data_IF_569081858921
#
_entry.id   IF_569081858921
#
_cell.length_a   1.000
_cell.length_b   1.000
_cell.length_c   1.000
_cell.angle_alpha   90.00
_cell.angle_beta   90.00
_cell.angle_gamma   90.00
#
_symmetry.space_group_name_H-M   'P 1'
#
loop_
_entity.id
_entity.type
_entity.pdbx_description
1 polymer ?
#
# COMPACT_ATOMS: atom_id res chain seq x y z
N UNK A 1 -6.71 -33.88 4.31
CA UNK A 1 -7.66 -32.62 4.31
C UNK A 1 -8.88 -32.84 5.43
N UNK A 2 -9.15 -31.69 6.22
CA UNK A 2 -9.57 -32.19 7.36
C UNK A 2 -9.78 -32.25 9.16
N UNK A 3 -8.49 -32.22 8.99
CA UNK A 3 -7.92 -33.05 10.40
C UNK A 3 -7.00 -32.28 10.90
N UNK A 4 -5.87 -31.11 9.94
CA UNK A 4 -4.55 -31.23 10.29
C UNK A 4 -4.61 -29.76 11.21
N UNK A 5 -4.51 -29.56 12.38
CA UNK A 5 -4.94 -28.01 12.77
C UNK A 5 -3.22 -28.01 12.97
N UNK A 6 -2.03 -28.96 12.47
CA UNK A 6 -0.82 -28.28 12.91
C UNK A 6 0.24 -28.16 12.05
N UNK A 7 0.12 -29.51 11.08
CA UNK A 7 1.32 -29.19 9.78
C UNK A 7 0.60 -29.60 8.69
N UNK A 8 0.37 -29.15 7.86
CA UNK A 8 0.10 -28.94 6.36
C UNK A 8 1.36 -29.30 5.36
N UNK A 9 1.61 -30.36 5.05
CA UNK A 9 2.21 -30.89 3.92
C UNK A 9 2.20 -29.70 2.53
N UNK A 10 3.23 -29.09 2.42
CA UNK A 10 2.65 -27.76 1.38
C UNK A 10 2.74 -26.50 1.73
N UNK A 11 2.62 -25.98 3.04
CA UNK A 11 3.26 -24.87 4.07
C UNK A 11 4.19 -23.93 3.03
N UNK A 12 5.20 -24.68 2.84
CA UNK A 12 6.62 -24.51 1.85
C UNK A 12 6.32 -24.25 0.74
N UNK A 13 7.22 -23.31 0.03
CA UNK A 13 7.62 -23.56 -1.40
C UNK A 13 7.76 -24.56 -2.39
N UNK A 14 8.12 -24.68 -3.27
CA UNK A 14 8.76 -26.07 -3.98
C UNK A 14 10.40 -26.47 -3.28
N UNK A 15 10.80 -25.28 -2.63
CA UNK A 15 12.20 -25.09 -1.89
C UNK A 15 11.68 -25.23 -0.19
N UNK A 16 10.91 -25.97 0.01
CA UNK A 16 10.46 -26.00 1.64
C UNK A 16 10.40 -24.63 2.21
N UNK A 17 10.65 -23.55 1.62
CA UNK A 17 10.60 -22.08 2.30
C UNK A 17 9.80 -21.46 2.78
N UNK A 18 9.18 -21.11 3.92
CA UNK A 18 8.05 -20.03 4.14
C UNK A 18 8.38 -18.98 4.04
N UNK A 19 7.20 -18.94 2.84
CA UNK A 19 7.66 -17.75 1.85
C UNK A 19 7.10 -16.05 3.03
N UNK A 20 5.95 -16.63 3.70
CA UNK A 20 5.57 -15.00 5.17
C UNK A 20 6.79 -14.70 6.02
N UNK A 21 7.91 -15.62 5.99
CA UNK A 21 9.33 -15.22 6.31
C UNK A 21 10.49 -14.95 5.29
N UNK A 22 9.97 -14.75 4.15
CA UNK A 22 10.89 -14.68 2.98
C UNK A 22 11.59 -13.07 2.50
N UNK A 23 10.90 -12.04 3.08
CA UNK A 23 10.58 -10.48 2.50
C UNK A 23 11.82 -9.99 3.07
N UNK A 24 12.69 -10.33 3.96
CA UNK A 24 13.91 -10.03 4.53
C UNK A 24 15.18 -11.34 4.17
N UNK A 25 15.00 -11.68 3.29
CA UNK A 25 16.64 -12.57 3.33
C UNK A 25 16.90 -12.01 2.12
N UNK A 26 17.86 -12.43 2.24
CA UNK A 26 19.49 -12.22 1.47
C UNK A 26 19.31 -12.65 -0.18
N UNK A 27 18.61 -13.73 -0.34
CA UNK A 27 18.18 -14.77 -1.44
C UNK A 27 16.56 -14.94 -1.70
N UNK A 28 16.19 -14.27 -1.63
CA UNK A 28 14.38 -14.47 -1.84
C UNK A 28 14.15 -15.42 -2.66
N UNK A 29 13.30 -15.94 -2.55
CA UNK A 29 12.27 -16.69 -3.13
C UNK A 29 11.67 -16.21 -4.76
N UNK A 30 11.56 -16.67 -5.80
CA UNK A 30 10.85 -16.03 -7.33
C UNK A 30 9.88 -15.60 -7.00
N UNK A 31 8.62 -16.38 -6.00
CA UNK A 31 7.75 -15.95 -5.16
C UNK A 31 7.22 -14.36 -4.71
N UNK A 32 8.34 -14.36 -3.72
CA UNK A 32 8.97 -13.32 -2.96
C UNK A 32 9.35 -12.20 -3.70
N UNK A 33 9.92 -12.49 -4.92
CA UNK A 33 10.80 -11.63 -5.87
C UNK A 33 9.68 -10.84 -6.67
N UNK A 34 8.79 -11.98 -7.18
CA UNK A 34 7.87 -11.30 -8.02
C UNK A 34 6.63 -10.44 -7.26
N UNK A 35 6.12 -10.64 -5.97
CA UNK A 35 5.57 -10.02 -5.62
C UNK A 35 6.11 -8.31 -4.83
N UNK A 36 7.49 -8.69 -4.27
CA UNK A 36 8.04 -7.07 -4.11
C UNK A 36 8.22 -6.33 -5.07
N UNK A 37 8.57 -6.99 -6.61
CA UNK A 37 8.12 -6.16 -7.76
C UNK A 37 7.05 -5.41 -8.44
N UNK A 38 5.67 -6.23 -7.80
CA UNK A 38 4.48 -6.21 -7.74
C UNK A 38 4.19 -4.83 -6.53
N UNK A 39 4.57 -4.94 -5.78
CA UNK A 39 4.32 -3.81 -4.82
C UNK A 39 5.27 -2.67 -5.01
N UNK A 40 6.33 -2.98 -5.90
CA UNK A 40 7.03 -1.34 -6.24
C UNK A 40 6.28 -0.79 -7.63
N UNK A 41 5.64 -1.42 -8.09
CA UNK A 41 5.27 -1.24 -9.56
C UNK A 41 3.68 -0.14 -8.93
N UNK A 42 3.00 -0.36 -8.64
CA UNK A 42 1.93 -0.09 -8.33
C UNK A 42 1.83 0.57 -6.76
N UNK A 43 1.09 2.05 -6.37
CA UNK A 43 1.21 2.36 -4.90
C UNK A 43 -0.09 1.94 -4.30
N UNK A 44 0.00 1.10 -3.72
CA UNK A 44 -0.95 0.07 -3.17
C UNK A 44 -1.23 1.57 -1.75
N UNK A 45 -2.17 0.95 -1.35
CA UNK A 45 -2.63 1.79 0.09
C UNK A 45 -3.30 1.14 1.10
N UNK A 46 -3.81 0.13 0.45
CA UNK A 46 -4.68 -1.21 1.67
C UNK A 46 -4.48 -2.84 1.18
N UNK A 47 -4.06 -3.25 1.95
CA UNK A 47 -3.94 -4.79 1.44
C UNK A 47 -4.59 -5.80 2.60
N UNK A 48 -4.44 -6.82 1.95
CA UNK A 48 -4.48 -8.21 2.82
C UNK A 48 -4.12 -9.37 2.43
N UNK A 49 -4.01 -10.25 3.70
CA UNK A 49 -3.61 -11.48 3.51
C UNK A 49 -4.52 -12.49 3.73
N UNK A 50 -4.55 -13.36 3.38
CA UNK A 50 -6.13 -14.42 4.03
C UNK A 50 -4.99 -15.96 4.28
N UNK A 51 -5.50 -15.99 5.79
CA UNK A 51 -4.42 -17.73 6.32
C UNK A 51 -5.54 -18.31 6.90
N UNK A 52 -5.21 -19.72 7.23
CA UNK A 52 -6.05 -20.48 7.92
C UNK A 52 -5.31 -21.16 9.23
N UNK A 53 -5.71 -21.51 10.13
CA UNK A 53 -4.96 -22.04 11.48
C UNK A 53 -5.52 -21.45 12.73
N UNK A 54 -6.43 -20.00 12.54
CA UNK A 54 -6.98 -19.44 14.02
C UNK A 54 -8.16 -18.80 12.98
N UNK A 55 -9.05 -18.07 13.78
CA UNK A 55 -9.68 -16.72 13.64
C UNK A 55 -9.65 -15.50 14.45
N UNK A 56 -8.92 -14.94 13.53
CA UNK A 56 -8.45 -13.85 14.04
C UNK A 56 -7.81 -12.49 13.07
N UNK A 57 -8.22 -11.06 13.63
CA UNK A 57 -7.39 -10.15 12.45
C UNK A 57 -6.17 -10.09 12.97
N UNK A 58 -4.93 -9.69 12.45
CA UNK A 58 -3.47 -9.73 13.17
C UNK A 58 -2.72 -8.27 11.93
N UNK A 59 -2.62 -7.28 12.92
CA UNK A 59 -1.68 -6.22 12.10
C UNK A 59 -0.72 -6.23 12.60
N UNK A 60 0.63 -4.96 11.67
CA UNK A 60 1.75 -5.01 12.13
C UNK A 60 1.86 -4.32 13.19
N UNK A 61 2.81 -4.82 14.51
CA UNK A 61 4.18 -5.67 14.04
C UNK A 61 4.11 -7.06 14.20
N UNK A 62 4.79 -7.88 13.05
CA UNK A 62 4.83 -9.23 13.04
C UNK A 62 6.28 -9.39 14.22
N UNK A 63 7.36 -8.72 13.56
CA UNK A 63 8.66 -8.49 14.19
C UNK A 63 8.71 -7.03 15.07
N UNK A 64 8.47 -6.90 15.84
CA UNK A 64 8.38 -5.17 16.86
C UNK A 64 10.09 -4.97 16.66
N UNK A 65 10.34 -3.66 15.72
CA UNK A 65 11.39 -3.25 15.66
C UNK A 65 11.69 -2.52 17.28
N UNK A 66 12.99 -3.16 18.03
CA UNK A 66 13.02 -2.64 19.47
C UNK A 66 12.37 -2.92 20.48
N UNK A 67 11.51 -3.99 20.33
CA UNK A 67 10.75 -4.48 21.09
C UNK A 67 8.98 -3.79 21.03
N UNK A 68 9.06 -2.38 20.52
CA UNK A 68 7.50 -2.15 20.19
C UNK A 68 6.72 -2.74 19.39
N UNK A 69 5.67 -3.26 19.89
CA UNK A 69 4.79 -3.77 19.51
C UNK A 69 3.99 -3.22 18.46
N UNK A 70 3.79 -1.48 18.81
CA UNK A 70 2.48 -0.82 18.36
C UNK A 70 3.17 -0.46 17.16
N UNK A 71 2.93 0.28 16.21
CA UNK A 71 3.11 1.11 15.11
C UNK A 71 2.76 2.60 15.61
N UNK A 72 3.59 3.38 14.36
CA UNK A 72 2.69 4.68 14.62
C UNK A 72 1.53 5.15 14.38
N UNK A 73 0.90 3.92 13.26
CA UNK A 73 -0.62 3.92 12.96
C UNK A 73 -1.10 3.23 13.52
N UNK A 74 -1.00 2.49 14.59
CA UNK A 74 -1.58 1.38 15.77
C UNK A 74 -2.70 1.72 15.57
N UNK A 75 -3.18 2.75 15.78
CA UNK A 75 -4.98 3.05 15.73
C UNK A 75 -5.32 3.08 14.66
N UNK A 76 -4.95 3.53 13.13
CA UNK A 76 -5.59 3.00 12.27
C UNK A 76 -5.26 1.61 11.38
N UNK A 77 -4.54 0.69 12.10
CA UNK A 77 -4.50 -0.28 12.29
C UNK A 77 -5.73 -1.48 12.71
N UNK A 78 -5.70 -1.07 14.23
CA UNK A 78 -6.71 -1.57 14.98
C UNK A 78 -8.12 -1.15 14.46
N UNK A 79 -8.34 0.07 13.99
CA UNK A 79 -9.55 0.24 13.12
C UNK A 79 -10.21 -0.05 12.02
N UNK A 80 -8.71 -0.63 11.21
CA UNK A 80 -9.08 -1.57 9.84
C UNK A 80 -9.07 -3.01 10.15
N UNK A 81 -8.72 -3.66 10.93
CA UNK A 81 -8.77 -5.26 11.55
C UNK A 81 -10.23 -5.47 12.27
N UNK A 82 -10.85 -3.95 12.96
CA UNK A 82 -11.78 -3.89 13.83
C UNK A 82 -13.28 -4.61 12.16
N UNK A 83 -13.09 -2.82 11.64
CA UNK A 83 -13.82 -3.12 10.67
C UNK A 83 -14.06 -4.34 9.41
N UNK A 84 -13.03 -5.57 9.47
CA UNK A 84 -13.43 -6.78 8.87
C UNK A 84 -14.06 -7.46 10.22
N UNK A 85 -13.39 -7.47 11.65
CA UNK A 85 -13.62 -8.46 12.62
C UNK A 85 -15.04 -8.57 12.74
N UNK A 86 -15.58 -7.34 13.06
CA UNK A 86 -17.23 -7.09 13.46
C UNK A 86 -18.01 -7.41 12.42
N UNK A 87 -17.78 -7.53 11.44
CA UNK A 87 -19.01 -8.01 10.16
C UNK A 87 -18.82 -9.45 10.28
N UNK A 88 -17.83 -10.22 10.47
CA UNK A 88 -17.58 -11.90 10.34
C UNK A 88 -17.78 -12.39 11.89
N UNK A 89 -18.77 -13.58 11.18
CA UNK A 89 -19.79 -13.96 12.53
C UNK A 89 -18.92 -14.75 13.65
N UNK A 90 -17.97 -15.79 13.19
CA UNK A 90 -17.13 -16.24 14.35
C UNK A 90 -16.00 -15.21 14.66
N UNK A 91 -15.48 -14.46 13.89
CA UNK A 91 -14.66 -13.34 14.37
C UNK A 91 -14.95 -12.85 15.76
N UNK A 92 -15.86 -11.72 15.90
CA UNK A 92 -16.98 -11.33 16.40
C UNK A 92 -16.86 -12.15 17.94
N UNK A 93 -17.07 -13.46 17.73
CA UNK A 93 -17.21 -14.36 19.07
C UNK A 93 -15.59 -15.23 19.48
N UNK A 94 -15.38 -15.08 20.62
CA UNK A 94 -14.04 -15.28 21.52
C UNK A 94 -14.08 -17.05 21.36
N UNK A 95 -15.28 -17.44 21.11
CA UNK A 95 -15.00 -19.10 21.53
C UNK A 95 -14.77 -20.05 20.35
N UNK A 96 -14.75 -19.31 18.90
CA UNK A 96 -14.91 -19.59 17.82
C UNK A 96 -14.05 -21.17 17.54
N UNK A 97 -12.25 -20.77 18.16
CA UNK A 97 -11.78 -22.33 17.78
C UNK A 97 -11.82 -22.98 18.72
N UNK A 98 -12.41 -23.83 19.60
CA UNK A 98 -12.12 -24.72 20.89
C UNK A 98 -10.99 -25.09 21.05
N UNK A 99 -10.64 -25.45 22.49
CA UNK A 99 -9.31 -25.41 22.39
C UNK A 99 -7.88 -24.91 22.38
N UNK A 100 -8.00 -24.02 21.93
CA UNK A 100 -6.64 -23.41 20.72
C UNK A 100 -6.53 -21.70 21.75
N UNK A 101 -7.78 -20.84 22.17
CA UNK A 101 -7.67 -19.65 22.71
C UNK A 101 -7.97 -19.27 23.61
N UNK A 102 -7.28 -20.64 24.96
CA UNK A 102 -7.51 -20.44 26.27
C UNK A 102 -7.33 -19.20 26.91
N UNK A 103 -5.77 -19.00 26.46
CA UNK A 103 -4.93 -17.58 27.13
C UNK A 103 -4.93 -16.45 26.25
N UNK A 104 -5.48 -16.05 25.12
CA UNK A 104 -5.13 -14.66 24.34
C UNK A 104 -6.85 -14.03 24.17
N UNK A 105 -7.18 -12.91 25.31
CA UNK A 105 -8.26 -11.83 25.00
C UNK A 105 -8.06 -10.59 23.54
N UNK A 106 -8.55 -11.30 22.86
CA UNK A 106 -9.30 -10.79 21.68
C UNK A 106 -8.67 -11.29 20.48
N UNK A 107 -9.56 -11.04 19.43
CA UNK A 107 -9.85 -11.81 18.04
C UNK A 107 -9.02 -10.44 17.04
N UNK A 108 -8.47 -9.62 17.67
CA UNK A 108 -7.80 -8.32 16.76
C UNK A 108 -6.83 -8.17 17.98
N UNK A 109 -5.16 -8.31 17.66
CA UNK A 109 -3.97 -8.53 18.12
C UNK A 109 -2.83 -7.82 17.05
N UNK A 110 -1.85 -7.48 17.25
CA UNK A 110 -0.72 -7.59 16.67
C UNK A 110 -0.40 -9.03 16.28
N UNK A 111 0.52 -9.15 15.31
CA UNK A 111 1.39 -10.21 14.70
C UNK A 111 1.89 -10.72 15.52
N UNK A 112 2.79 -10.47 16.02
CA UNK A 112 4.34 -10.23 16.81
C UNK A 112 3.52 -10.80 18.82
N UNK A 113 2.71 -10.00 19.12
CA UNK A 113 2.00 -10.59 20.23
C UNK A 113 1.57 -12.33 20.11
N UNK A 114 0.72 -12.60 18.51
CA UNK A 114 0.66 -13.69 18.43
C UNK A 114 1.90 -14.93 18.10
N UNK A 115 2.41 -14.43 17.38
CA UNK A 115 3.60 -15.36 17.00
C UNK A 115 4.54 -14.00 16.15
N UNK A 116 5.70 -14.15 16.64
CA UNK A 116 6.75 -13.24 16.49
C UNK A 116 7.27 -13.98 14.62
N UNK A 117 7.24 -12.86 13.98
CA UNK A 117 7.59 -13.70 12.50
C UNK A 117 8.65 -12.07 11.79
N UNK A 118 10.07 -12.79 11.51
CA UNK A 118 10.73 -11.61 11.38
C UNK A 118 10.87 -12.17 9.38
N UNK A 119 10.70 -11.01 8.94
CA UNK A 119 10.46 -10.36 7.50
C UNK A 119 9.67 -11.00 7.06
N UNK A 120 8.50 -10.62 7.35
CA UNK A 120 7.28 -10.60 7.16
C UNK A 120 7.08 -9.97 5.91
N UNK A 121 5.92 -10.09 4.69
CA UNK A 121 5.06 -9.36 3.96
C UNK A 121 4.63 -8.24 4.15
N UNK A 122 3.87 -8.48 5.40
CA UNK A 122 3.11 -7.71 6.35
C UNK A 122 3.66 -6.22 7.13
N UNK A 123 4.80 -6.40 7.33
CA UNK A 123 5.82 -5.49 7.81
C UNK A 123 6.43 -4.98 6.71
N UNK A 124 7.16 -5.94 6.13
CA UNK A 124 7.58 -5.39 4.93
C UNK A 124 6.55 -4.05 3.89
N UNK A 125 5.66 -4.37 3.48
CA UNK A 125 4.64 -3.64 2.81
C UNK A 125 4.88 -2.35 3.78
N UNK A 126 4.32 -1.81 5.06
CA UNK A 126 3.61 -0.87 6.23
C UNK A 126 5.41 -0.51 5.82
N UNK A 127 6.15 -0.80 6.24
CA UNK A 127 7.34 -0.48 6.28
C UNK A 127 8.41 0.43 5.14
N UNK A 128 8.04 -0.17 3.90
CA UNK A 128 8.82 -0.15 2.93
C UNK A 128 8.21 0.78 1.74
N UNK A 129 6.70 0.74 1.72
CA UNK A 129 5.85 1.42 0.86
C UNK A 129 4.35 2.41 1.58
N UNK A 130 4.58 2.01 2.85
CA UNK A 130 3.36 2.59 3.67
C UNK A 130 2.36 1.59 3.19
N UNK A 131 2.47 1.21 2.89
CA UNK A 131 0.64 0.34 2.31
C UNK A 131 0.52 -0.48 3.51
N UNK A 132 -0.75 -0.61 4.15
CA UNK A 132 -1.08 -1.06 5.56
C UNK A 132 -1.74 -2.46 5.09
N UNK A 133 -0.93 -3.14 5.55
CA UNK A 133 -1.72 -5.19 4.85
C UNK A 133 -2.02 -5.63 6.24
N UNK A 134 -3.25 -6.00 6.46
CA UNK A 134 -3.54 -6.83 7.58
C UNK A 134 -3.43 -7.96 7.42
N UNK A 135 -3.62 -9.34 8.08
CA UNK A 135 -3.64 -10.37 8.16
C UNK A 135 -4.32 -11.35 8.37
N UNK A 136 -5.40 -11.71 7.99
CA UNK A 136 -7.17 -12.52 8.59
C UNK A 136 -6.74 -13.75 8.41
N UNK A 137 -7.04 -14.60 9.94
CA UNK A 137 -6.71 -16.12 10.22
C UNK A 137 -8.37 -15.80 9.82
N UNK A 138 -9.11 -16.51 8.79
CA UNK A 138 -10.35 -17.10 8.37
C UNK A 138 -11.17 -18.41 8.92
N UNK A 139 -10.12 -19.46 9.60
CA UNK A 139 -10.95 -20.98 9.39
C UNK A 139 -9.68 -21.29 10.59
N UNK A 140 -10.28 -21.99 11.36
CA UNK A 140 -9.80 -22.67 12.49
C UNK A 140 -8.71 -23.95 11.44
N UNK A 141 -9.55 -24.65 10.26
CA UNK A 141 -9.04 -25.34 9.75
C UNK A 141 -8.41 -24.68 8.48
N UNK A 142 -6.63 -25.31 8.65
CA UNK A 142 -5.88 -24.79 7.47
C UNK A 142 -6.53 -25.39 5.84
N UNK A 143 -6.89 -26.51 6.18
CA UNK A 143 -7.66 -26.88 4.30
C UNK A 143 -8.99 -27.64 4.94
N UNK A 144 -9.75 -26.76 5.04
CA UNK A 144 -11.31 -27.13 5.42
C UNK A 144 -11.95 -27.98 4.19
N UNK A 145 -13.09 -29.02 4.44
CA UNK A 145 -13.36 -29.94 3.30
C UNK A 145 -14.37 -28.93 2.24
N UNK A 146 -14.82 -29.44 0.94
CA UNK A 146 -15.23 -28.45 -0.09
C UNK A 146 -16.45 -28.46 0.36
N UNK A 147 -17.09 -29.14 1.55
CA UNK A 147 -18.81 -28.80 1.81
C UNK A 147 -18.49 -27.52 2.50
N UNK A 148 -17.45 -27.25 3.19
CA UNK A 148 -17.68 -25.93 4.75
C UNK A 148 -17.38 -24.44 3.36
N UNK A 149 -16.87 -24.58 1.97
CA UNK A 149 -15.85 -23.65 1.44
C UNK A 149 -17.65 -22.49 1.24
N UNK A 150 -18.95 -23.36 0.98
CA UNK A 150 -20.19 -21.97 0.99
C UNK A 150 -20.38 -20.98 1.98
N UNK A 151 -20.16 -21.59 3.43
CA UNK A 151 -20.21 -21.50 4.64
C UNK A 151 -18.66 -20.38 5.04
N UNK A 152 -17.79 -20.78 4.47
CA UNK A 152 -16.56 -20.25 4.68
C UNK A 152 -16.52 -18.29 3.57
N UNK A 153 -17.27 -19.06 2.17
CA UNK A 153 -17.76 -17.88 1.76
C UNK A 153 -18.38 -16.56 2.30
N UNK A 154 -20.17 -17.19 2.59
CA UNK A 154 -20.72 -16.39 3.50
C UNK A 154 -20.32 -15.39 4.73
N UNK A 155 -19.06 -16.13 5.41
CA UNK A 155 -18.61 -15.66 7.08
C UNK A 155 -17.64 -14.84 6.38
N UNK A 156 -17.39 -14.49 5.08
CA UNK A 156 -15.95 -13.65 5.05
C UNK A 156 -16.29 -12.51 3.62
N UNK A 157 -17.12 -12.89 3.06
CA UNK A 157 -17.59 -11.44 2.13
C UNK A 157 -18.10 -10.32 2.22
N UNK A 158 -19.37 -10.39 3.55
CA UNK A 158 -19.28 -8.87 3.71
C UNK A 158 -18.15 -7.95 4.49
N UNK A 159 -17.65 -9.07 5.13
CA UNK A 159 -16.25 -8.47 5.93
C UNK A 159 -15.25 -7.82 4.79
N UNK A 160 -14.90 -8.70 3.56
CA UNK A 160 -14.11 -8.16 2.77
C UNK A 160 -14.58 -7.06 2.20
N UNK A 161 -15.35 -6.67 1.86
CA UNK A 161 -16.30 -5.77 1.36
C UNK A 161 -16.27 -4.73 1.90
N UNK A 162 -16.45 -4.79 3.58
CA UNK A 162 -16.06 -3.44 4.37
C UNK A 162 -14.90 -3.50 4.58
N UNK A 163 -13.67 -4.39 4.29
CA UNK A 163 -12.36 -4.16 4.51
C UNK A 163 -11.73 -3.56 3.21
N UNK A 164 -12.75 -3.53 2.39
CA UNK A 164 -12.27 -2.70 0.56
C UNK A 164 -12.74 -1.41 0.65
N UNK A 165 -14.15 -1.40 1.04
CA UNK A 165 -14.39 0.13 1.21
C UNK A 165 -13.78 0.87 2.36
N UNK A 166 -12.92 0.77 3.28
CA UNK A 166 -11.87 1.37 4.41
C UNK A 166 -10.40 1.73 3.55
N UNK A 167 -10.37 1.56 2.21
CA UNK A 167 -9.60 2.27 1.62
C UNK A 167 -9.78 3.63 1.35
N UNK A 168 -11.25 4.17 1.12
CA UNK A 168 -11.69 5.16 1.17
C UNK A 168 -11.72 6.15 2.47
N UNK A 169 -10.80 5.90 3.35
CA UNK A 169 -10.34 6.61 4.61
C UNK A 169 -9.47 7.20 4.15
N UNK A 170 -8.95 8.32 5.14
CA UNK A 170 -7.87 8.91 5.05
C UNK A 170 -7.87 10.35 4.41
N UNK A 171 -6.64 10.59 3.61
CA UNK A 171 -6.37 11.78 2.78
C UNK A 171 -5.78 11.53 1.71
N UNK A 172 -6.43 11.85 0.49
CA UNK A 172 -5.77 11.71 -0.86
C UNK A 172 -5.51 13.07 -1.12
N UNK A 173 -4.13 13.42 -2.43
CA UNK A 173 -4.09 15.24 -2.20
C UNK A 173 -2.80 14.77 -3.91
N UNK A 174 -2.74 15.63 -4.45
CA UNK A 174 -1.77 16.00 -5.56
C UNK A 174 -0.26 17.20 -5.03
N UNK A 175 0.74 16.35 -5.35
CA UNK A 175 1.97 17.24 -4.57
C UNK A 175 2.27 17.97 -6.49
N UNK A 176 2.29 19.16 -6.70
CA UNK A 176 2.27 19.83 -7.67
C UNK A 176 3.74 21.23 -7.24
N UNK A 177 4.51 21.24 -8.17
CA UNK A 177 5.38 22.30 -8.06
C UNK A 177 4.64 23.95 -8.71
N UNK A 178 5.38 25.02 -8.35
CA UNK A 178 4.75 26.54 -8.46
C UNK A 178 3.96 26.59 -9.98
N UNK A 179 4.56 25.84 -11.37
CA UNK A 179 3.83 25.94 -12.26
C UNK A 179 2.84 24.89 -12.69
N UNK A 180 2.48 24.37 -11.58
CA UNK A 180 1.28 23.28 -11.51
C UNK A 180 1.85 21.45 -12.22
N UNK A 181 2.91 21.38 -12.50
CA UNK A 181 3.29 20.01 -12.82
C UNK A 181 4.03 19.27 -11.67
N UNK A 182 3.41 17.92 -11.67
CA UNK A 182 3.28 16.54 -10.64
C UNK A 182 4.76 16.38 -10.33
N UNK A 183 5.01 16.57 -8.80
CA UNK A 183 6.58 16.18 -8.32
C UNK A 183 6.30 14.89 -8.11
N UNK A 184 7.21 14.05 -8.64
CA UNK A 184 6.99 12.80 -8.17
C UNK A 184 8.06 12.12 -6.90
N UNK A 185 7.75 11.28 -6.50
CA UNK A 185 8.45 10.91 -5.38
C UNK A 185 8.91 11.76 -4.33
N UNK A 186 7.99 12.81 -4.02
CA UNK A 186 8.26 13.50 -2.75
C UNK A 186 8.00 12.63 -1.61
N UNK A 187 8.90 12.51 -0.87
CA UNK A 187 8.69 12.31 0.86
C UNK A 187 7.38 12.99 1.59
N UNK A 188 6.27 11.98 1.95
CA UNK A 188 5.20 12.36 2.20
C UNK A 188 5.51 11.92 3.90
N UNK A 189 4.87 12.64 4.61
CA UNK A 189 5.22 12.20 6.63
C UNK A 189 4.46 13.00 7.05
N UNK A 190 3.91 12.05 8.20
CA UNK A 190 2.67 12.56 9.12
C UNK A 190 3.61 13.26 10.31
N UNK A 191 2.88 14.29 11.06
CA UNK A 191 3.77 13.80 12.38
C UNK A 191 3.30 13.65 13.42
N UNK A 192 4.28 13.03 14.12
CA UNK A 192 3.92 11.93 14.90
C UNK A 192 4.05 9.98 14.76
N UNK A 193 3.97 10.53 12.94
CA UNK A 193 4.23 8.97 12.57
C UNK A 193 5.28 8.75 11.50
N UNK A 194 6.75 9.28 12.18
CA UNK A 194 8.06 9.35 11.30
C UNK A 194 8.40 8.06 11.19
N UNK A 195 8.10 7.15 11.91
CA UNK A 195 8.32 5.25 11.38
C UNK A 195 8.48 4.97 9.93
N UNK A 196 6.85 5.54 9.03
CA UNK A 196 6.53 5.17 7.75
C UNK A 196 6.90 6.58 7.14
N UNK A 197 7.43 5.76 5.34
CA UNK A 197 7.96 6.91 4.81
C UNK A 197 7.30 6.50 3.28
N UNK A 198 5.95 7.33 2.98
CA UNK A 198 5.54 6.64 0.96
C UNK A 198 5.50 8.24 0.71
N UNK A 199 5.47 7.87 -0.51
CA UNK A 199 5.75 8.82 -2.02
C UNK A 199 4.62 9.33 -2.88
N UNK A 200 4.86 10.21 -3.51
CA UNK A 200 3.98 10.37 -4.54
C UNK A 200 3.96 9.71 -5.37
N UNK A 201 3.06 9.62 -6.06
CA UNK A 201 3.57 8.87 -7.66
C UNK A 201 4.12 9.28 -8.88
N UNK A 202 4.48 8.91 -9.86
CA UNK A 202 4.87 9.48 -10.72
C UNK A 202 4.39 10.62 -11.21
N UNK A 203 3.01 10.31 -10.71
CA UNK A 203 1.74 11.96 -11.46
C UNK A 203 1.70 12.82 -10.16
N UNK A 204 2.66 12.74 -9.11
CA UNK A 204 2.23 13.77 -7.96
C UNK A 204 0.89 13.17 -7.24
N UNK A 205 0.82 11.89 -7.47
CA UNK A 205 -0.87 11.56 -6.10
C UNK A 205 -0.05 10.69 -5.16
N UNK A 206 -0.74 11.23 -3.77
CA UNK A 206 -0.59 10.08 -2.39
C UNK A 206 -2.09 9.79 -2.16
N UNK A 207 -1.57 8.98 -1.15
CA UNK A 207 -2.64 8.38 -0.09
C UNK A 207 -2.17 7.97 1.24
N UNK A 208 -3.11 8.56 2.11
CA UNK A 208 -2.69 7.97 3.63
C UNK A 208 -3.84 7.55 4.31
N UNK A 209 -4.15 6.41 4.42
CA UNK A 209 -5.23 6.45 5.56
C UNK A 209 -5.32 6.73 6.79
N UNK A 210 -5.86 7.08 7.52
CA UNK A 210 -5.87 8.12 8.81
C UNK A 210 -6.78 7.88 9.70
N UNK A 211 -7.29 8.34 11.07
CA UNK A 211 -8.12 8.45 11.37
C UNK A 211 -9.33 9.63 11.64
N UNK A 212 -10.48 10.22 12.08
CA UNK A 212 -10.71 11.24 11.90
C UNK A 212 -10.05 12.26 13.26
N UNK A 213 -9.13 12.83 12.58
CA UNK A 213 -8.01 13.94 13.57
C UNK A 213 -7.64 15.09 12.63
N UNK A 214 -7.01 16.08 13.53
CA UNK A 214 -5.85 17.22 12.94
C UNK A 214 -4.72 16.95 13.06
N UNK A 215 -4.29 16.78 11.64
CA UNK A 215 -2.69 16.44 11.22
C UNK A 215 -1.32 17.46 10.99
N UNK A 216 -0.25 16.89 11.03
CA UNK A 216 0.93 17.70 10.29
C UNK A 216 1.46 17.03 8.72
N UNK A 217 0.84 17.52 8.18
CA UNK A 217 1.46 16.93 6.66
C UNK A 217 3.02 17.54 6.86
N UNK A 218 3.67 16.75 6.12
CA UNK A 218 5.31 17.33 5.77
C UNK A 218 5.61 16.82 4.21
N UNK A 219 5.56 17.56 3.65
CA UNK A 219 6.07 17.21 2.18
C UNK A 219 7.71 17.89 1.93
N UNK A 220 8.31 16.59 1.66
CA UNK A 220 9.85 16.91 0.78
C UNK A 220 10.18 16.74 -0.32
N UNK A 221 10.78 17.29 -1.14
CA UNK A 221 11.24 16.64 -2.27
C UNK A 221 12.54 17.28 -3.00
N UNK A 222 13.45 16.38 -3.61
CA UNK A 222 14.75 17.14 -4.02
C UNK A 222 14.56 18.54 -4.68
N UNK A 223 15.68 19.47 -4.66
CA UNK A 223 15.10 20.43 -5.46
C UNK A 223 13.91 21.65 -4.94
N UNK A 224 13.20 21.44 -3.64
CA UNK A 224 12.24 22.27 -3.00
C UNK A 224 12.41 22.24 -1.82
N UNK A 225 12.05 23.68 -1.43
CA UNK A 225 11.50 23.67 0.01
C UNK A 225 10.82 23.27 0.81
N UNK A 226 10.81 22.16 1.72
CA UNK A 226 10.04 21.06 2.61
C UNK A 226 8.94 22.41 2.72
N UNK A 227 7.50 21.98 2.54
CA UNK A 227 6.30 22.33 3.12
C UNK A 227 5.45 21.35 4.31
N UNK A 228 5.10 22.37 4.90
CA UNK A 228 4.35 21.79 6.22
C UNK A 228 2.70 22.01 6.08
N UNK A 229 2.29 21.66 6.17
CA UNK A 229 0.71 21.75 5.92
C UNK A 229 -0.55 21.45 7.14
N UNK A 230 -0.81 22.43 8.14
CA UNK A 230 -2.31 21.21 9.15
C UNK A 230 -3.32 20.60 8.27
N UNK A 231 -3.93 19.66 8.67
CA UNK A 231 -4.92 19.25 7.57
C UNK A 231 -5.85 18.59 8.80
N UNK A 232 -7.32 18.75 8.03
CA UNK A 232 -8.77 18.14 9.49
C UNK A 232 -8.82 16.91 8.39
N UNK A 233 -8.84 15.56 8.97
CA UNK A 233 -9.17 14.31 8.22
C UNK A 233 -10.74 14.25 8.68
N UNK A 234 -11.49 14.12 8.43
CA UNK A 234 -13.09 13.22 8.67
C UNK A 234 -13.14 12.27 7.63
N UNK A 235 -13.57 10.96 7.98
CA UNK A 235 -13.80 9.78 7.20
C UNK A 235 -15.09 9.93 6.54
N UNK A 236 -15.25 9.07 5.60
CA UNK A 236 -16.53 9.01 4.95
C UNK A 236 -17.58 8.42 5.80
N UNK A 237 -18.76 8.88 6.05
CA UNK A 237 -19.85 7.99 6.77
C UNK A 237 -20.71 7.15 5.64
N UNK A 238 -20.51 7.34 4.07
CA UNK A 238 -21.86 6.71 3.64
C UNK A 238 -20.72 6.41 2.29
N UNK A 239 -21.29 5.29 1.80
CA UNK A 239 -20.25 4.69 0.59
C UNK A 239 -19.98 5.83 -0.81
N UNK A 240 -20.60 6.50 -0.80
CA UNK A 240 -20.49 7.99 -1.98
C UNK A 240 -19.64 8.73 -1.53
N UNK A 241 -18.92 9.12 -0.52
CA UNK A 241 -18.48 9.29 -0.24
C UNK A 241 -16.63 9.12 -0.19
N UNK A 242 -15.71 10.05 -0.64
CA UNK A 242 -14.64 9.86 -0.79
C UNK A 242 -13.39 10.95 0.03
N UNK A 243 -11.99 10.23 0.55
CA UNK A 243 -11.24 10.62 1.27
C UNK A 243 -11.13 12.22 1.18
N UNK A 244 -11.02 12.94 2.26
CA UNK A 244 -10.65 14.31 2.00
C UNK A 244 -9.01 14.89 1.43
N UNK A 245 -9.52 15.31 0.26
CA UNK A 245 -8.53 16.01 -0.60
C UNK A 245 -7.54 17.09 -0.48
N UNK A 246 -6.49 16.70 -0.21
CA UNK A 246 -5.42 17.77 0.13
C UNK A 246 -4.03 17.83 -0.63
N UNK A 247 -4.20 19.13 -1.88
CA UNK A 247 -2.94 19.10 -2.67
C UNK A 247 -1.95 19.66 -1.91
N UNK A 248 -0.73 19.83 -2.55
CA UNK A 248 -0.04 20.51 -1.74
C UNK A 248 1.25 21.01 -2.78
N UNK A 249 1.16 22.20 -3.07
CA UNK A 249 1.98 22.88 -3.39
C UNK A 249 3.37 23.21 -2.75
N UNK A 250 4.77 22.46 -3.61
CA UNK A 250 6.25 23.07 -3.57
C UNK A 250 6.73 23.95 -4.49
N UNK A 251 8.04 24.55 -3.88
CA UNK A 251 8.29 25.74 -4.22
C UNK A 251 9.95 25.70 -4.07
N UNK A 252 10.58 25.74 -5.22
CA UNK A 252 12.34 25.45 -5.27
C UNK A 252 12.45 26.93 -4.67
N UNK A 253 13.92 26.92 -3.55
CA UNK A 253 14.07 27.65 -2.95
C UNK A 253 14.87 28.94 -3.54
N UNK A 254 14.70 29.70 -3.35
CA UNK A 254 14.91 31.31 -4.19
C UNK A 254 16.32 31.13 -4.01
N UNK A 255 16.90 31.02 -5.71
CA UNK A 255 18.02 31.62 -5.97
C UNK A 255 18.58 32.81 -5.63
N UNK A 256 19.01 33.13 -4.39
CA UNK A 256 19.42 34.42 -4.55
C UNK A 256 20.75 34.47 -5.11
N UNK A 257 20.27 35.17 -6.55
CA UNK A 257 21.73 35.45 -7.25
C UNK A 257 22.75 36.15 -6.05
N UNK A 258 23.61 35.90 -5.53
CA UNK A 258 24.66 36.71 -4.83
C UNK A 258 25.20 37.49 -6.17
N UNK A 259 24.62 38.93 -6.98
CA UNK A 259 25.17 40.00 -8.10
C UNK A 259 26.64 40.00 -7.61
N UNK A 260 27.24 39.45 -7.53
CA UNK A 260 28.68 40.19 -7.47
C UNK A 260 28.75 40.80 -8.57
N UNK A 261 28.80 42.47 -8.32
CA UNK A 261 28.55 43.71 -8.78
C UNK A 261 30.51 43.61 -9.39
N UNK A 262 30.60 43.07 -10.42
CA UNK A 262 31.66 43.21 -11.24
C UNK A 262 31.44 44.23 -12.14
N UNK A 263 31.95 45.38 -12.10
CA UNK A 263 32.26 46.57 -13.26
C UNK A 263 33.66 46.18 -13.93
N UNK A 264 33.13 45.94 -15.26
CA UNK A 264 33.85 46.69 -16.53
C UNK A 264 33.28 46.45 -18.01
N UNK A 265 33.35 47.21 -18.39
CA UNK A 265 33.24 48.15 -19.77
C UNK A 265 33.13 47.09 -20.95
N UNK A 266 32.59 47.49 -21.52
CA UNK A 266 31.87 47.13 -23.07
C UNK A 266 33.19 47.16 -23.77
N UNK A 267 33.16 45.97 -24.99
CA UNK A 267 33.22 45.55 -26.20
C UNK A 267 32.28 45.22 -27.70
N UNK A 268 31.77 45.92 -28.31
CA UNK A 268 30.98 45.39 -29.48
C UNK A 268 31.63 44.53 -30.56
N UNK A 269 31.21 43.77 -31.02
CA UNK A 269 31.47 43.46 -32.23
C UNK A 269 30.02 42.31 -33.09
N UNK A 270 29.84 42.54 -34.31
CA UNK A 270 28.50 41.93 -34.61
C UNK A 270 29.05 40.74 -35.35
N UNK A 271 27.22 39.85 -35.87
CA UNK A 271 27.27 39.54 -37.06
C UNK A 271 26.59 38.46 -36.95
N UNK A 272 25.41 37.95 -38.15
CA UNK A 272 24.68 36.80 -39.08
C UNK A 272 23.97 35.78 -38.48
N UNK A 273 22.93 36.01 -39.25
CA UNK A 273 21.82 34.62 -39.21
C UNK A 273 21.86 33.41 -40.43
N UNK A 274 21.10 32.33 -39.79
CA UNK A 274 19.93 31.51 -40.16
C UNK A 274 20.90 30.64 -40.80
N UNK A 275 20.17 29.03 -41.58
CA UNK A 275 18.79 28.38 -40.81
C UNK A 275 18.96 27.50 -40.39
N UNK A 276 17.79 26.93 -39.90
CA UNK A 276 17.02 25.38 -39.63
C UNK A 276 17.29 24.19 -40.39
N UNK A 277 17.10 22.71 -39.99
CA UNK A 277 17.19 21.97 -40.68
C UNK A 277 15.90 21.05 -39.77
N UNK A 278 14.60 20.54 -40.56
CA UNK A 278 13.65 19.69 -39.84
C UNK A 278 13.82 17.75 -40.79
N UNK A 279 13.82 17.70 -39.90
CA UNK A 279 13.72 15.70 -40.73
C UNK A 279 13.05 15.06 -39.97
N UNK A 280 11.59 14.84 -40.22
CA UNK A 280 10.45 13.74 -40.71
C UNK A 280 11.11 12.56 -39.72
N UNK A 281 9.77 12.49 -39.01
CA UNK A 281 9.39 10.67 -38.32
C UNK A 281 9.36 9.54 -39.99
N UNK A 282 9.42 8.10 -39.54
CA UNK A 282 8.62 7.38 -40.15
C UNK A 282 7.84 6.21 -39.05
N UNK A 283 7.19 6.24 -39.54
CA UNK A 283 5.65 4.57 -39.42
C UNK A 283 5.85 3.76 -39.58
N UNK A 284 5.82 2.48 -39.05
CA UNK A 284 5.26 1.28 -39.28
C UNK A 284 4.06 0.54 -38.33
N UNK A 285 3.27 0.07 -38.69
CA UNK A 285 2.39 -0.96 -37.94
C UNK A 285 2.78 -2.26 -38.38
N UNK A 286 2.05 -3.13 -37.19
CA UNK A 286 1.68 -4.25 -36.82
C UNK A 286 1.57 -5.11 -35.51
N UNK A 287 -0.01 -4.68 -35.10
CA UNK A 287 -0.92 -5.89 -35.39
C UNK A 287 -0.51 -6.92 -33.94
N UNK A 288 -0.75 -6.54 -32.56
CA UNK A 288 -1.95 -6.92 -32.04
C UNK A 288 -2.29 -8.33 -32.20
N UNK A 289 -2.02 -9.28 -30.86
CA UNK A 289 -2.53 -10.14 -29.97
C UNK A 289 -2.90 -10.16 -29.19
N UNK A 290 -4.11 -10.08 -28.72
CA UNK A 290 -5.79 -9.50 -27.52
C UNK A 290 -4.96 -9.91 -26.29
N UNK A 291 -5.17 -9.70 -25.08
CA UNK A 291 -4.81 -10.32 -23.89
C UNK A 291 -5.50 -9.19 -23.17
N UNK A 292 -6.50 -9.21 -22.39
CA UNK A 292 -7.38 -8.35 -21.36
C UNK A 292 -6.20 -7.23 -20.37
N UNK A 293 -6.29 -5.79 -21.21
CA UNK A 293 -5.40 -5.19 -21.24
C UNK A 293 -6.83 -4.25 -20.22
N UNK A 294 -6.78 -4.26 -19.05
CA UNK A 294 -7.40 -3.45 -17.64
C UNK A 294 -6.29 -2.97 -17.50
N UNK A 295 -6.48 -1.49 -18.11
CA UNK A 295 -5.76 -0.46 -17.38
C UNK A 295 -4.88 0.77 -18.76
N UNK A 296 -5.11 0.43 -20.03
CA UNK A 296 -4.43 1.66 -20.59
C UNK A 296 -5.52 2.80 -20.32
N UNK A 297 -4.17 3.62 -19.44
CA UNK A 297 -4.72 5.15 -19.67
C UNK A 297 -3.58 5.81 -19.86
N UNK A 298 -3.29 6.31 -21.61
CA UNK A 298 -2.56 6.99 -21.98
C UNK A 298 -3.14 7.87 -22.19
N UNK A 299 -2.47 9.67 -21.71
CA UNK A 299 -2.74 10.81 -22.00
C UNK A 299 -3.90 11.65 -21.17
N UNK A 300 -3.96 11.80 -19.31
CA UNK A 300 -5.00 12.55 -18.75
C UNK A 300 -3.59 13.13 -18.35
N UNK A 301 -3.82 14.61 -19.09
CA UNK A 301 -3.56 15.95 -18.25
C UNK A 301 -4.04 15.94 -16.62
N UNK A 302 -2.79 15.26 -15.96
CA UNK A 302 -2.43 15.78 -14.04
C UNK A 302 -3.38 16.75 -13.81
N UNK A 303 -4.21 17.10 -13.64
CA UNK A 303 -5.02 18.42 -13.38
C UNK A 303 -6.22 17.69 -12.40
N UNK A 304 -6.52 16.57 -12.57
CA UNK A 304 -7.67 16.16 -11.87
C UNK A 304 -7.58 14.59 -11.65
N UNK A 305 -7.82 14.08 -10.07
CA UNK A 305 -8.05 12.56 -9.63
C UNK A 305 -8.97 11.98 -10.18
N UNK A 306 -8.86 11.30 -11.23
CA UNK A 306 -10.06 10.30 -11.74
C UNK A 306 -10.82 9.33 -10.37
N UNK A 307 -11.98 9.60 -10.34
CA UNK A 307 -12.95 9.16 -9.63
C UNK A 307 -12.74 7.53 -9.29
N UNK A 308 -11.87 6.74 -9.84
CA UNK A 308 -11.76 5.24 -9.79
C UNK A 308 -10.37 4.86 -9.79
N UNK A 309 -9.03 5.53 -9.34
CA UNK A 309 -7.94 5.11 -9.12
C UNK A 309 -7.50 4.83 -7.51
N UNK A 310 -8.08 3.68 -6.99
CA UNK A 310 -7.57 2.84 -5.89
C UNK A 310 -7.00 1.62 -6.26
N UNK A 311 -6.31 0.78 -5.97
CA UNK A 311 -5.88 -0.29 -6.43
C UNK A 311 -5.75 -0.90 -4.69
N UNK A 312 -6.72 -1.47 -4.59
CA UNK A 312 -6.99 -2.93 -3.33
C UNK A 312 -5.89 -4.07 -3.38
N UNK A 313 -4.64 -4.02 -3.11
CA UNK A 313 -4.37 -5.42 -3.05
C UNK A 313 -4.81 -6.43 -2.17
N UNK A 314 -5.89 -6.88 -3.16
CA UNK A 314 -6.54 -8.71 -2.89
C UNK A 314 -5.96 -9.53 -3.30
N UNK A 315 -4.97 -10.33 -2.87
CA UNK A 315 -4.26 -11.50 -2.86
C UNK A 315 -4.87 -12.64 -1.91
N UNK A 316 -6.30 -13.40 -2.59
CA UNK A 316 -6.35 -14.69 -2.39
C UNK A 316 -4.44 -15.38 -2.57
N UNK A 317 -3.66 -15.76 -1.90
CA UNK A 317 -2.99 -16.61 -2.16
C UNK A 317 -3.14 -17.70 -2.23
N UNK A 318 -3.60 -18.42 -3.32
CA UNK A 318 -3.94 -19.93 -3.81
C UNK A 318 -2.86 -20.78 -3.79
N UNK A 319 -2.35 -20.67 -2.24
CA UNK A 319 -2.25 -22.14 -2.28
C UNK A 319 -3.25 -23.18 -2.01
N UNK A 320 -3.44 -23.80 -3.26
CA UNK A 320 -4.11 -25.38 -3.46
C UNK A 320 -4.48 -25.69 -4.97
N UNK A 321 -4.51 -24.76 -5.66
CA UNK A 321 -5.28 -25.48 -7.27
C UNK A 321 -4.53 -24.82 -8.23
N UNK A 322 -3.33 -24.77 -8.60
CA UNK A 322 -2.38 -24.18 -9.59
C UNK A 322 -1.46 -25.19 -9.99
N UNK A 323 -1.33 -26.87 -9.70
CA UNK A 323 -0.39 -28.09 -10.05
C UNK A 323 -1.30 -28.92 -11.14
N UNK A 324 -2.11 -28.36 -11.99
CA UNK A 324 -2.62 -29.22 -12.97
C UNK A 324 -3.20 -28.19 -14.16
N UNK A 325 -2.68 -26.92 -14.33
CA UNK A 325 -2.84 -26.19 -15.51
C UNK A 325 -1.52 -25.85 -16.10
N UNK A 326 -0.03 -26.37 -16.16
CA UNK A 326 1.22 -25.90 -17.04
C UNK A 326 1.49 -27.03 -18.06
#
# INVERSE_FOLDING_TARGET
PGSEISEVEGRGNINNVSLDMDFNSSSPQKETLAVKKWMKDFPFVLSATLNGGSISALYPYDYPPEGKYSTDDDDVFNELALTYAKEHMDMRNPDSCSDLDQYESGFVKTGGSYRPIKGSMMDFNYITHGCMEISFQISCHKFPFSSDLPDLWDDNKEPLLAFLGAVRMGVRGLVTDEEGNPVPNAKITIGGRESTVFRSTSRGEFWRLLRDNNYMLQVDAKGFSTKQQYITVTNPTSDDEWPNTFNVTLYRPNTTTSTSTSTSTSSSTTSRTVPKVNLTKPTDNTEKDDILDLASTSDVEAKSFPDWVLVVCSFVVTLNVLSHIL
#
